data_IF_433501756249
#
_entry.id   IF_433501756249
#
_cell.length_a   1.000
_cell.length_b   1.000
_cell.length_c   1.000
_cell.angle_alpha   90.00
_cell.angle_beta   90.00
_cell.angle_gamma   90.00
#
_symmetry.space_group_name_H-M   'P 1'
#
loop_
_entity.id
_entity.type
_entity.pdbx_description
1 polymer ?
#
# COMPACT_ATOMS: atom_id res chain seq x y z
N UNK A 1 12.98 9.40 -20.57
CA UNK A 1 11.96 10.66 -19.04
C UNK A 1 11.69 11.63 -19.50
N UNK A 2 10.17 11.90 -20.12
CA UNK A 2 9.94 13.27 -20.10
C UNK A 2 8.45 13.37 -19.94
N UNK A 3 7.68 12.03 -19.94
CA UNK A 3 6.07 11.88 -19.92
C UNK A 3 5.74 12.27 -18.58
N UNK A 4 7.06 12.26 -17.37
CA UNK A 4 6.50 12.96 -16.08
C UNK A 4 6.37 14.10 -15.81
N UNK A 5 6.87 15.26 -16.63
CA UNK A 5 7.15 16.40 -16.24
C UNK A 5 5.77 17.52 -16.68
N UNK A 6 4.84 16.71 -18.13
CA UNK A 6 3.57 17.28 -17.91
C UNK A 6 2.32 16.82 -17.01
N UNK A 7 2.61 15.19 -16.37
CA UNK A 7 1.64 15.53 -15.23
C UNK A 7 1.42 16.33 -13.82
N UNK A 8 0.63 16.91 -13.68
CA UNK A 8 0.12 17.71 -12.17
C UNK A 8 0.91 16.74 -11.53
N UNK A 9 2.17 17.15 -10.36
CA UNK A 9 2.56 16.47 -9.58
C UNK A 9 1.96 15.48 -8.67
N UNK A 10 0.70 16.70 -8.00
CA UNK A 10 -0.28 16.21 -7.01
C UNK A 10 -1.54 14.64 -7.71
N UNK A 11 -1.54 14.76 -8.78
CA UNK A 11 -2.45 14.38 -9.82
C UNK A 11 -1.81 12.71 -9.51
N UNK A 12 -0.43 12.98 -10.04
CA UNK A 12 0.44 11.54 -10.25
C UNK A 12 0.50 10.73 -9.14
N UNK A 13 1.29 11.21 -8.13
CA UNK A 13 1.25 10.89 -6.62
C UNK A 13 -0.21 10.22 -6.67
N UNK A 14 -1.44 10.87 -6.27
CA UNK A 14 -2.73 10.25 -6.20
C UNK A 14 -2.62 8.91 -7.05
N UNK A 15 -2.54 9.19 -8.00
CA UNK A 15 -2.79 7.89 -9.12
C UNK A 15 -1.91 6.51 -8.25
N UNK A 16 -0.66 6.77 -8.32
CA UNK A 16 0.55 6.29 -7.78
C UNK A 16 0.08 5.10 -6.60
N UNK A 17 -0.60 6.58 -5.58
CA UNK A 17 -1.14 5.62 -4.30
C UNK A 17 -2.44 4.84 -4.77
N UNK A 18 -3.21 5.46 -5.51
CA UNK A 18 -4.57 4.78 -5.58
C UNK A 18 -4.18 3.29 -6.00
N UNK A 19 -3.27 2.84 -7.10
CA UNK A 19 -2.59 1.82 -7.87
C UNK A 19 -2.26 0.99 -6.77
N UNK A 20 -1.13 1.14 -6.18
CA UNK A 20 -0.11 0.66 -4.98
C UNK A 20 -1.45 0.18 -3.58
N UNK A 21 -2.43 0.84 -3.12
CA UNK A 21 -3.75 0.45 -2.22
C UNK A 21 -4.66 -0.51 -2.93
N UNK A 22 -4.52 -0.22 -4.53
CA UNK A 22 -5.77 -1.18 -4.90
C UNK A 22 -5.20 -2.77 -5.49
N UNK A 23 -3.64 -2.81 -5.90
CA UNK A 23 -2.97 -3.57 -5.69
C UNK A 23 -2.40 -4.68 -4.63
N UNK A 24 -2.81 -4.00 -3.29
CA UNK A 24 -2.64 -4.86 -1.66
C UNK A 24 -3.72 -5.47 -1.59
N UNK A 25 -5.09 -4.38 -1.61
CA UNK A 25 -6.26 -4.59 -1.57
C UNK A 25 -6.53 -5.56 -2.12
N UNK A 26 -6.55 -6.32 -3.30
CA UNK A 26 -6.55 -7.17 -4.22
C UNK A 26 -5.49 -8.73 -3.13
N UNK A 27 -4.22 -8.32 -3.45
CA UNK A 27 -3.37 -9.15 -3.29
C UNK A 27 -3.74 -9.82 -1.58
N UNK A 28 -3.94 -9.36 -0.70
CA UNK A 28 -4.36 -9.23 0.64
C UNK A 28 -5.90 -10.28 0.49
N UNK A 29 -6.67 -9.98 0.23
CA UNK A 29 -8.35 -10.73 -0.03
C UNK A 29 -7.96 -11.91 -0.83
N UNK A 30 -7.01 -11.51 -1.78
CA UNK A 30 -7.37 -12.99 -2.51
C UNK A 30 -5.59 -14.31 -0.91
N UNK A 31 -5.79 -13.92 -0.14
CA UNK A 31 -5.02 -14.73 0.55
C UNK A 31 -3.73 -15.83 0.12
N UNK A 32 -3.33 -15.75 -1.38
CA UNK A 32 -2.32 -16.88 -2.19
C UNK A 32 -1.11 -16.77 -1.40
N UNK A 33 -0.27 -17.20 -2.39
CA UNK A 33 1.04 -17.35 -1.91
C UNK A 33 1.70 -15.49 -1.88
N UNK A 34 1.09 -14.53 -2.77
CA UNK A 34 1.58 -13.36 -2.92
C UNK A 34 1.33 -12.36 -1.45
N UNK A 35 0.09 -13.00 -0.72
CA UNK A 35 -0.32 -12.53 0.66
C UNK A 35 0.48 -12.85 1.87
N UNK A 36 1.22 -14.20 1.22
CA UNK A 36 2.63 -14.89 2.55
C UNK A 36 3.89 -14.23 2.54
N UNK A 37 3.96 -13.73 1.12
CA UNK A 37 5.21 -12.98 0.44
C UNK A 37 5.31 -11.48 0.76
N UNK A 38 4.26 -10.73 0.81
CA UNK A 38 4.28 -9.60 1.19
C UNK A 38 3.65 -8.97 2.86
N UNK A 39 3.62 -9.53 3.37
CA UNK A 39 3.09 -10.01 4.47
C UNK A 39 4.29 -10.42 5.29
N UNK A 40 5.19 -11.41 4.98
CA UNK A 40 6.38 -12.01 5.55
C UNK A 40 5.90 -13.06 6.23
N UNK A 41 5.17 -13.56 6.24
CA UNK A 41 4.46 -14.96 6.98
C UNK A 41 5.24 -16.03 6.25
N UNK A 42 5.77 -16.02 5.11
CA UNK A 42 6.82 -17.34 4.43
C UNK A 42 7.92 -17.03 5.22
N UNK A 43 8.43 -18.30 5.65
CA UNK A 43 9.90 -19.22 6.39
C UNK A 43 10.95 -18.46 5.69
N UNK A 44 12.00 -18.60 5.84
CA UNK A 44 13.28 -17.97 5.51
C UNK A 44 14.00 -16.69 5.72
N UNK A 45 15.12 -16.55 5.98
CA UNK A 45 15.92 -15.39 6.28
C UNK A 45 15.90 -14.21 4.66
N UNK A 46 15.95 -13.28 4.43
CA UNK A 46 16.41 -12.41 4.04
C UNK A 46 17.20 -12.40 3.20
N UNK A 47 17.51 -12.48 2.07
CA UNK A 47 18.43 -12.29 1.28
C UNK A 47 19.41 -11.15 1.40
N UNK A 48 20.53 -11.08 1.68
CA UNK A 48 21.60 -9.70 1.47
C UNK A 48 21.45 -8.71 0.65
N UNK A 49 20.82 -7.14 0.70
CA UNK A 49 20.79 -6.72 -0.05
C UNK A 49 19.60 -6.08 -0.56
N UNK A 50 18.64 -6.87 0.04
CA UNK A 50 17.22 -6.51 -0.30
C UNK A 50 16.22 -5.37 0.49
N UNK A 51 16.39 -4.27 0.45
CA UNK A 51 16.11 -2.77 0.75
C UNK A 51 15.64 -2.74 2.22
N UNK A 52 15.65 -3.77 3.22
CA UNK A 52 14.85 -3.32 4.33
C UNK A 52 12.81 -3.15 3.87
N UNK A 53 12.64 -1.84 3.51
CA UNK A 53 11.21 -1.92 3.60
C UNK A 53 10.11 -2.40 3.02
N UNK A 54 9.09 -2.67 3.02
CA UNK A 54 7.69 -3.36 2.08
C UNK A 54 6.95 -2.19 1.64
N UNK A 55 6.30 -2.56 0.38
CA UNK A 55 5.05 -1.68 -0.03
C UNK A 55 3.81 -1.66 1.21
N UNK A 56 3.49 -2.21 2.37
CA UNK A 56 3.20 -2.32 3.27
C UNK A 56 3.22 -0.72 4.27
N UNK A 57 4.62 -0.92 4.31
CA UNK A 57 5.07 -0.11 5.19
C UNK A 57 5.64 1.75 4.43
N UNK A 58 5.46 1.92 3.41
CA UNK A 58 5.03 3.36 2.83
C UNK A 58 3.53 3.36 2.26
N UNK A 59 2.76 2.44 2.65
CA UNK A 59 1.67 2.21 2.73
C UNK A 59 0.76 3.00 3.89
N UNK A 60 1.64 2.29 4.84
CA UNK A 60 1.50 2.39 6.34
C UNK A 60 1.17 4.50 6.58
N UNK A 61 2.74 4.62 6.12
CA UNK A 61 3.15 5.85 5.38
C UNK A 61 2.32 7.36 5.73
N UNK A 62 1.65 7.13 4.22
CA UNK A 62 0.85 7.83 3.62
C UNK A 62 -1.16 7.98 4.21
N UNK A 63 -1.37 7.01 5.01
CA UNK A 63 -2.70 6.44 5.54
C UNK A 63 -2.79 7.05 6.87
N UNK A 64 -2.00 6.93 7.62
CA UNK A 64 -1.72 7.71 8.93
C UNK A 64 -0.85 6.29 9.56
N UNK A 65 -0.33 7.25 11.17
CA UNK A 65 0.82 6.76 12.13
C UNK A 65 -0.14 5.49 12.62
N UNK A 66 -0.49 4.17 11.73
CA UNK A 66 -1.18 3.32 12.42
C UNK A 66 -0.17 1.72 12.10
N UNK A 67 -0.53 1.20 12.98
CA UNK A 67 0.67 -0.29 12.95
C UNK A 67 0.43 -0.85 11.39
N UNK A 68 1.17 -1.41 11.27
CA UNK A 68 1.15 -2.32 9.52
C UNK A 68 -0.51 -3.26 9.48
N UNK A 69 -0.53 -3.88 11.11
CA UNK A 69 -1.71 -5.23 10.96
C UNK A 69 -2.57 -4.83 11.14
N UNK A 70 -2.86 -3.47 11.44
CA UNK A 70 -4.24 -2.62 12.26
C UNK A 70 -4.62 -2.53 10.15
N UNK A 71 -3.41 -1.83 9.30
CA UNK A 71 -4.02 -1.57 7.89
C UNK A 71 -4.42 -3.20 7.28
N UNK A 72 -3.71 -4.27 7.45
CA UNK A 72 -3.55 -5.66 6.94
C UNK A 72 -5.00 -6.26 7.66
N UNK A 73 -5.51 -5.97 8.67
CA UNK A 73 -7.05 -5.86 8.74
C UNK A 73 -8.13 -4.95 8.39
N UNK A 74 -8.13 -4.15 8.33
CA UNK A 74 -8.61 -2.90 7.51
C UNK A 74 -8.81 -3.31 5.79
N UNK A 75 -7.81 -4.11 5.54
CA UNK A 75 -7.58 -4.16 3.94
C UNK A 75 -8.62 -5.22 3.72
N UNK A 76 -9.06 -6.07 4.58
CA UNK A 76 -10.07 -7.41 4.40
C UNK A 76 -11.32 -6.97 4.01
N UNK A 77 -11.63 -5.96 4.87
CA UNK A 77 -12.74 -4.68 4.86
C UNK A 77 -13.11 -4.22 3.31
N UNK A 78 -13.93 -4.12 2.23
CA UNK A 78 -13.61 -3.29 1.08
C UNK A 78 -14.21 -2.18 1.48
N UNK A 79 -14.97 -1.97 1.69
CA UNK A 79 -15.67 -0.31 2.44
C UNK A 79 -14.79 0.38 3.31
N UNK A 80 -14.34 -0.38 4.11
CA UNK A 80 -13.49 0.66 5.06
C UNK A 80 -12.36 0.61 4.22
N UNK A 81 -11.77 0.10 3.54
CA UNK A 81 -10.83 0.05 2.71
C UNK A 81 -10.68 1.37 2.05
N UNK A 82 -12.17 1.23 1.24
CA UNK A 82 -12.40 2.71 0.21
C UNK A 82 -12.19 3.71 0.94
N UNK A 83 -12.91 4.23 1.92
CA UNK A 83 -13.44 5.14 3.07
C UNK A 83 -12.01 5.48 3.48
N UNK A 84 -10.96 4.55 4.35
CA UNK A 84 -9.57 5.00 4.62
C UNK A 84 -8.75 5.82 3.19
N UNK A 85 -9.09 4.65 1.94
CA UNK A 85 -8.26 5.43 0.84
C UNK A 85 -8.94 6.85 0.55
N UNK A 86 -10.03 7.42 0.80
CA UNK A 86 -10.87 8.00 0.24
C UNK A 86 -10.40 9.41 1.31
N UNK A 87 -10.15 9.04 2.30
CA UNK A 87 -10.17 10.23 3.82
C UNK A 87 -8.48 10.32 3.69
N UNK A 88 -7.49 9.10 3.44
CA UNK A 88 -6.30 9.76 3.24
C UNK A 88 -6.07 10.70 1.83
N UNK A 89 -6.71 10.89 1.55
CA UNK A 89 -6.61 12.05 0.34
C UNK A 89 -7.37 13.70 0.68
N UNK A 90 -8.73 13.61 1.70
CA UNK A 90 -9.12 14.28 2.19
C UNK A 90 -8.50 15.63 3.30
N UNK A 91 -7.46 14.56 4.21
CA UNK A 91 -6.33 15.04 5.25
C UNK A 91 -5.44 15.77 4.62
N UNK A 92 -4.68 15.79 3.23
CA UNK A 92 -3.83 16.55 2.37
C UNK A 92 -4.31 17.93 1.94
N UNK A 93 -4.94 18.70 2.30
CA UNK A 93 -5.74 19.93 1.55
C UNK A 93 -4.26 20.98 2.30
#
# INVERSE_FOLDING_TARGET
MRVLNEANKRSLVRTIRKCQATFLGHVIRREKLEHLVTTGKLEGKRSRGRQREKITDGVATWLGPGKVTDILIAIKDRDLWRDMIANAYKQGT
#
